data_IF_524158418110
#
_entry.id   IF_524158418110
#
_cell.length_a   1.000
_cell.length_b   1.000
_cell.length_c   1.000
_cell.angle_alpha   90.00
_cell.angle_beta   90.00
_cell.angle_gamma   90.00
#
_symmetry.space_group_name_H-M   'P 1'
#
loop_
_entity.id
_entity.type
_entity.pdbx_description
1 polymer ?
#
# COMPACT_ATOMS: atom_id res chain seq x y z
N UNK A 1 -43.00 -2.12 17.25
CA UNK A 1 -41.99 -3.10 17.38
C UNK A 1 -40.64 -3.02 16.19
N UNK A 2 -39.41 -2.60 17.09
CA UNK A 2 -38.64 -1.78 15.58
C UNK A 2 -37.24 -3.34 15.50
N UNK A 3 -37.54 -3.82 14.43
CA UNK A 3 -36.52 -4.77 14.48
C UNK A 3 -35.98 -4.42 12.77
N UNK A 4 -34.75 -3.96 12.54
CA UNK A 4 -34.46 -3.46 11.10
C UNK A 4 -32.88 -3.55 11.30
N UNK A 5 -32.01 -3.65 11.66
CA UNK A 5 -30.58 -3.44 11.59
C UNK A 5 -29.89 -4.38 12.30
N UNK A 6 -29.92 -5.90 12.46
CA UNK A 6 -29.51 -6.90 12.34
C UNK A 6 -28.59 -7.54 11.31
N UNK A 7 -27.77 -7.81 10.65
CA UNK A 7 -27.28 -8.60 9.62
C UNK A 7 -26.56 -8.42 8.47
N UNK A 8 -25.89 -7.21 8.55
CA UNK A 8 -24.96 -6.72 7.44
C UNK A 8 -23.25 -7.06 8.09
N UNK A 9 -22.95 -7.51 9.15
CA UNK A 9 -21.77 -7.28 9.57
C UNK A 9 -21.13 -8.31 9.68
N UNK A 10 -22.05 -9.64 9.63
CA UNK A 10 -21.31 -10.81 9.98
C UNK A 10 -20.97 -11.76 8.48
N UNK A 11 -21.89 -11.39 7.55
CA UNK A 11 -21.67 -11.98 6.10
C UNK A 11 -20.05 -11.69 5.83
N UNK A 12 -19.71 -10.55 6.01
CA UNK A 12 -18.84 -9.70 5.25
C UNK A 12 -17.33 -10.87 6.21
N UNK A 13 -17.03 -10.93 7.27
CA UNK A 13 -16.32 -12.24 8.11
C UNK A 13 -15.73 -13.17 7.21
N UNK A 14 -17.45 -13.97 7.00
CA UNK A 14 -17.42 -15.06 6.79
C UNK A 14 -17.02 -15.41 5.01
N UNK A 15 -17.16 -14.24 4.54
CA UNK A 15 -16.93 -14.24 2.65
C UNK A 15 -15.20 -14.02 2.86
N UNK A 16 -14.81 -13.07 3.90
CA UNK A 16 -13.38 -12.92 3.43
C UNK A 16 -12.28 -14.16 4.30
N UNK A 17 -13.02 -15.24 5.05
CA UNK A 17 -12.34 -16.48 5.42
C UNK A 17 -12.74 -17.22 4.37
N UNK A 18 -12.94 -17.55 3.17
CA UNK A 18 -12.95 -18.06 1.87
C UNK A 18 -12.41 -17.47 0.27
N UNK A 19 -11.43 -16.14 1.13
CA UNK A 19 -10.78 -15.68 0.15
C UNK A 19 -9.33 -16.97 0.22
N UNK A 20 -8.39 -17.22 -0.79
CA UNK A 20 -7.04 -17.71 -0.64
C UNK A 20 -6.31 -16.89 -0.08
N UNK A 21 -5.06 -16.94 0.23
CA UNK A 21 -4.03 -16.27 1.07
C UNK A 21 -3.65 -15.42 -0.35
N UNK A 22 -2.94 -14.43 -0.11
CA UNK A 22 -2.50 -13.66 -1.34
C UNK A 22 -1.47 -14.22 -1.12
N UNK A 23 -0.23 -14.89 -1.91
CA UNK A 23 0.99 -15.51 -1.74
C UNK A 23 1.53 -14.17 -2.78
N UNK A 24 2.72 -13.53 -2.55
CA UNK A 24 3.56 -12.38 -3.51
C UNK A 24 4.96 -13.03 -3.25
N UNK A 25 5.55 -13.29 -4.06
CA UNK A 25 7.52 -13.58 -4.43
C UNK A 25 7.72 -12.37 -3.77
N UNK A 26 8.50 -12.26 -3.04
CA UNK A 26 9.61 -11.23 -2.87
C UNK A 26 10.96 -11.51 -2.85
N UNK A 27 11.59 -10.43 -3.50
CA UNK A 27 12.64 -11.11 -4.36
C UNK A 27 13.79 -10.48 -3.61
N UNK A 28 14.84 -11.17 -3.31
CA UNK A 28 16.13 -10.88 -3.03
C UNK A 28 16.83 -9.70 -3.08
N UNK A 29 17.08 -8.50 -2.41
CA UNK A 29 17.36 -7.34 -2.93
C UNK A 29 18.76 -7.15 -2.11
N UNK A 30 20.37 -6.88 -2.81
CA UNK A 30 20.56 -6.14 -2.13
C UNK A 30 20.44 -4.23 -2.02
N UNK A 31 21.24 -3.98 -0.56
CA UNK A 31 20.79 -2.87 -0.17
C UNK A 31 21.99 -1.78 -0.74
N UNK A 32 21.86 -0.86 -1.28
CA UNK A 32 22.38 0.58 -1.44
C UNK A 32 22.69 1.32 -0.91
N UNK A 33 23.45 1.89 -0.37
CA UNK A 33 23.91 3.36 0.08
C UNK A 33 22.98 4.19 0.21
N UNK A 34 22.42 4.10 2.03
CA UNK A 34 21.17 5.52 2.30
C UNK A 34 21.91 6.86 2.28
N UNK A 35 20.73 7.75 1.97
CA UNK A 35 21.03 9.45 1.93
C UNK A 35 21.84 9.66 3.72
N UNK A 36 22.67 10.48 3.68
CA UNK A 36 22.62 11.28 5.00
C UNK A 36 21.66 11.76 5.81
N UNK A 37 21.21 11.24 6.76
CA UNK A 37 19.84 11.85 7.51
C UNK A 37 19.67 13.24 7.12
N UNK A 38 20.36 14.49 7.00
CA UNK A 38 19.63 15.85 6.54
C UNK A 38 18.93 16.00 5.05
N UNK A 39 19.31 15.17 4.17
CA UNK A 39 18.87 14.91 2.77
C UNK A 39 17.81 13.77 2.97
N UNK A 40 17.58 13.22 3.47
CA UNK A 40 16.45 11.96 3.96
C UNK A 40 15.16 12.57 4.30
N UNK A 41 15.59 13.47 5.32
CA UNK A 41 14.59 14.18 5.97
C UNK A 41 13.83 15.62 4.97
N UNK A 42 14.99 15.81 3.71
CA UNK A 42 14.27 16.63 2.88
C UNK A 42 13.16 15.69 1.71
N UNK A 43 14.20 15.19 1.33
CA UNK A 43 13.43 14.22 0.17
C UNK A 43 12.24 13.22 0.66
N UNK A 44 12.01 13.23 1.60
CA UNK A 44 11.26 12.03 2.39
C UNK A 44 11.73 10.62 2.03
N UNK A 45 12.57 10.00 2.10
CA UNK A 45 12.56 9.00 1.60
C UNK A 45 14.58 8.50 2.30
N UNK A 46 14.67 8.12 3.14
CA UNK A 46 16.14 7.50 3.13
C UNK A 46 17.14 6.68 2.12
N UNK A 47 16.12 5.85 1.38
CA UNK A 47 16.52 5.39 0.23
C UNK A 47 16.68 5.73 -1.26
N UNK A 48 17.68 6.01 -1.64
CA UNK A 48 17.99 6.66 -3.17
C UNK A 48 17.62 5.82 -4.65
N UNK A 49 17.18 5.14 -4.21
CA UNK A 49 16.07 4.08 -4.97
C UNK A 49 14.71 4.28 -4.89
N UNK A 50 14.25 4.50 -4.04
CA UNK A 50 13.06 5.26 -3.52
C UNK A 50 12.40 6.84 -4.61
N UNK A 51 13.90 7.39 -4.42
CA UNK A 51 13.73 9.15 -4.98
C UNK A 51 13.72 8.93 -6.26
N UNK A 52 12.67 8.59 -6.73
CA UNK A 52 11.56 9.25 -8.11
C UNK A 52 11.26 9.56 -8.22
N UNK A 53 11.70 10.76 -9.49
CA UNK A 53 10.24 11.61 -10.12
C UNK A 53 9.36 11.34 -9.96
N UNK A 54 8.40 12.60 -9.92
CA UNK A 54 6.75 12.12 -10.03
C UNK A 54 6.65 11.78 -11.08
N UNK A 55 6.29 10.89 -11.93
CA UNK A 55 5.90 10.56 -13.27
C UNK A 55 4.09 10.38 -13.67
N UNK A 56 3.65 10.68 -12.75
CA UNK A 56 1.74 10.54 -12.60
C UNK A 56 1.44 11.64 -13.88
N UNK A 57 1.13 10.89 -14.83
CA UNK A 57 -0.14 11.38 -15.71
C UNK A 57 -1.14 11.62 -15.01
N UNK A 58 -1.48 13.16 -15.12
CA UNK A 58 -2.71 13.79 -14.84
C UNK A 58 -3.60 12.71 -15.49
N UNK A 59 -4.60 12.08 -14.79
CA UNK A 59 -6.11 11.70 -15.72
C UNK A 59 -6.77 12.93 -16.58
N UNK A 60 -6.08 13.83 -17.17
CA UNK A 60 -7.09 14.65 -17.92
C UNK A 60 -7.46 13.62 -19.73
N UNK A 61 -8.61 13.45 -19.43
CA UNK A 61 -9.69 13.31 -20.47
C UNK A 61 -9.34 14.72 -21.14
N UNK A 62 -8.83 14.29 -22.60
CA UNK A 62 -8.76 15.32 -23.81
C UNK A 62 -10.44 14.86 -24.83
#
# INVERSE_FOLDING_TARGET
MNSGMAGRTDRSFSDMAKQVPAMAYVPYQEFAPTFELKKALQVGTIFPELCKPFCGRRGGSR
#
